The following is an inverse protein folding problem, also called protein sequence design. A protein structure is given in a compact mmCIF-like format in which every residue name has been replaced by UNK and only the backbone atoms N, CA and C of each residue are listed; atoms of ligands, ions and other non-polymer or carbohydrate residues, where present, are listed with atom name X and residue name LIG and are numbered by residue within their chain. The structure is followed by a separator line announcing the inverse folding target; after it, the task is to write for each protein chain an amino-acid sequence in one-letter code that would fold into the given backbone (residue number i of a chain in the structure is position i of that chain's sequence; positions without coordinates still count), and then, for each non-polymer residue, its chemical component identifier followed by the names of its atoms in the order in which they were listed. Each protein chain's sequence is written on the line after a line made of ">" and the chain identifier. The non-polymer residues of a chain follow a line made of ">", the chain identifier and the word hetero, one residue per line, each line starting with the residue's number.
data_IF_162239159244
#
_entry.id   IF_162239159244
#
_cell.length_a   1.000
_cell.length_b   1.000
_cell.length_c   1.000
_cell.angle_alpha   90.00
_cell.angle_beta   90.00
_cell.angle_gamma   90.00
#
_symmetry.space_group_name_H-M   'P 1'
#
loop_
_entity.id
_entity.type
_entity.pdbx_description
1 polymer ?
#
# COMPACT_ATOMS: atom_id res chain seq x y z
N UNK A 1 13.32 -31.71 -0.67
CA UNK A 1 12.68 -30.68 -1.44
C UNK A 1 11.96 -29.75 -0.89
N UNK A 2 11.71 -28.46 -0.60
CA UNK A 2 11.06 -27.49 -0.15
C UNK A 2 9.19 -28.14 -0.34
N UNK A 3 8.89 -28.54 0.23
CA UNK A 3 7.00 -28.54 -0.10
C UNK A 3 6.45 -27.93 -0.36
N UNK A 4 6.45 -26.70 0.44
CA UNK A 4 5.64 -25.56 0.30
C UNK A 4 7.00 -24.12 -0.22
N UNK A 5 6.08 -23.08 -0.78
CA UNK A 5 6.39 -21.86 -1.45
C UNK A 5 6.94 -20.67 -0.08
N UNK A 6 6.65 -20.75 1.12
CA UNK A 6 7.22 -20.15 1.66
C UNK A 6 7.66 -19.23 1.68
N UNK A 7 7.16 -17.72 1.64
CA UNK A 7 8.27 -16.66 0.98
C UNK A 7 8.56 -15.67 2.38
N UNK A 8 9.48 -15.51 2.13
CA UNK A 8 10.34 -14.32 3.78
C UNK A 8 9.12 -14.78 4.80
N UNK A 9 8.35 -13.59 5.29
CA UNK A 9 7.31 -13.90 6.29
C UNK A 9 6.21 -14.22 5.67
N UNK A 10 5.47 -14.78 4.65
CA UNK A 10 4.35 -15.14 4.26
C UNK A 10 4.84 -16.91 3.93
N UNK A 11 3.48 -17.50 4.43
CA UNK A 11 3.15 -18.43 3.88
C UNK A 11 2.07 -18.86 3.04
N UNK A 12 2.69 -20.24 1.87
CA UNK A 12 1.76 -20.26 1.31
C UNK A 12 0.29 -21.17 1.74
N UNK A 13 0.12 -22.08 2.79
CA UNK A 13 -0.89 -22.61 3.52
C UNK A 13 -1.29 -22.27 4.25
N UNK A 14 -0.97 -20.81 5.23
CA UNK A 14 -1.49 -20.67 6.18
C UNK A 14 -2.64 -20.38 6.36
N UNK A 15 -3.44 -20.39 6.94
CA UNK A 15 -4.59 -20.75 7.28
C UNK A 15 -5.56 -19.90 8.50
N UNK A 16 -6.08 -19.31 8.55
CA UNK A 16 -6.69 -18.33 9.81
C UNK A 16 -7.00 -17.28 8.84
N UNK A 17 -8.53 -17.14 10.28
CA UNK A 17 -9.03 -15.41 10.27
C UNK A 17 -8.88 -14.54 11.53
N UNK A 18 -8.23 -13.68 11.94
CA UNK A 18 -8.15 -13.34 13.14
C UNK A 18 -9.06 -11.72 13.10
N UNK A 19 -9.91 -11.91 13.93
CA UNK A 19 -10.62 -10.44 13.87
C UNK A 19 -9.79 -9.66 15.11
N UNK A 20 -9.22 -8.18 14.33
CA UNK A 20 -8.25 -7.85 15.02
C UNK A 20 -8.64 -6.24 15.40
N UNK A 21 -9.74 -5.90 14.92
CA UNK A 21 -10.85 -4.38 15.17
C UNK A 21 -11.98 -5.10 14.57
N UNK A 22 -13.57 -3.69 15.05
CA UNK A 22 -14.52 -4.64 14.73
C UNK A 22 -14.78 -4.50 12.87
N UNK A 23 -14.94 -5.34 12.67
CA UNK A 23 -15.31 -5.56 10.95
C UNK A 23 -13.96 -5.55 10.16
N UNK A 24 -12.81 -5.97 10.77
CA UNK A 24 -11.32 -5.79 9.98
C UNK A 24 -10.80 -7.54 11.00
N UNK A 25 -10.36 -8.03 9.74
CA UNK A 25 -9.60 -9.22 10.04
C UNK A 25 -8.69 -9.30 9.45
N UNK A 26 -7.42 -9.73 10.20
CA UNK A 26 -5.88 -10.20 9.68
C UNK A 26 -6.44 -11.50 9.20
N UNK A 27 -5.61 -12.06 8.05
CA UNK A 27 -6.38 -12.87 6.76
C UNK A 27 -4.51 -13.40 6.10
N UNK A 28 -4.40 -14.55 5.99
CA UNK A 28 -3.22 -14.56 5.34
C UNK A 28 -3.13 -14.18 3.90
N UNK A 29 -1.70 -13.89 2.83
CA UNK A 29 -1.29 -13.49 2.08
C UNK A 29 -2.60 -13.89 0.69
N UNK A 30 -2.20 -15.70 1.17
CA UNK A 30 -3.05 -16.48 0.51
C UNK A 30 -4.26 -16.35 0.07
N UNK A 31 -5.52 -16.07 0.56
CA UNK A 31 -6.36 -15.48 0.71
C UNK A 31 -7.04 -15.34 -0.66
N UNK A 32 -5.89 -13.92 -0.88
CA UNK A 32 -6.52 -13.62 -2.35
C UNK A 32 -5.67 -14.37 -3.52
N UNK A 33 -5.75 -15.63 -3.17
CA UNK A 33 -4.90 -16.75 -4.47
C UNK A 33 -3.76 -17.49 -3.82
N UNK A 34 -3.60 -18.77 -4.18
CA UNK A 34 -2.06 -19.50 -3.61
C UNK A 34 -1.69 -19.54 -4.71
N UNK A 35 -0.01 -19.41 -4.19
CA UNK A 35 0.88 -19.57 -5.92
C UNK A 35 0.90 -21.04 -6.87
N UNK A 36 0.86 -21.20 -7.91
CA UNK A 36 1.11 -22.32 -8.94
C UNK A 36 2.85 -22.73 -8.45
N UNK A 37 3.33 -21.63 -8.20
CA UNK A 37 5.07 -21.70 -8.53
C UNK A 37 5.75 -21.93 -7.37
N UNK A 38 6.79 -23.08 -7.39
CA UNK A 38 8.12 -22.82 -6.18
C UNK A 38 9.08 -21.92 -6.14
N UNK A 39 9.36 -21.36 -5.27
CA UNK A 39 10.50 -20.10 -5.09
C UNK A 39 11.39 -20.67 -6.64
N UNK A 40 12.24 -21.69 -6.59
CA UNK A 40 12.82 -22.19 -8.03
C UNK A 40 12.69 -21.41 -9.50
N UNK A 41 10.87 -21.70 -9.42
CA UNK A 41 10.43 -21.33 -10.90
C UNK A 41 10.16 -19.76 -11.12
N UNK A 42 9.80 -19.44 -9.66
CA UNK A 42 9.49 -17.88 -9.80
C UNK A 42 10.82 -16.86 -9.70
N UNK A 43 12.31 -17.41 -9.49
CA UNK A 43 13.37 -16.98 -9.97
C UNK A 43 13.70 -17.26 -10.82
N UNK A 44 12.81 -18.18 -12.06
CA UNK A 44 13.05 -18.21 -13.69
C UNK A 44 11.95 -17.30 -14.16
N UNK A 45 11.24 -17.25 -13.80
CA UNK A 45 9.94 -15.77 -13.98
C UNK A 45 10.89 -14.44 -14.01
N UNK A 46 11.38 -14.33 -12.34
CA UNK A 46 12.28 -12.91 -12.83
C UNK A 46 12.75 -12.82 -13.48
N UNK A 47 13.44 -13.39 -14.24
CA UNK A 47 14.19 -13.08 -15.39
C UNK A 47 13.84 -12.91 -16.49
N UNK A 48 12.21 -13.43 -16.71
CA UNK A 48 11.33 -13.15 -18.07
C UNK A 48 11.93 -11.99 -18.63
N UNK A 49 11.20 -11.47 -19.63
CA UNK A 49 10.79 -10.10 -20.27
C UNK A 49 9.77 -9.51 -19.35
N UNK A 50 9.41 -8.13 -19.04
CA UNK A 50 8.08 -7.78 -18.54
C UNK A 50 6.95 -8.31 -19.27
N UNK A 51 6.63 -8.36 -20.41
CA UNK A 51 5.10 -8.81 -20.92
C UNK A 51 4.81 -10.23 -20.95
N UNK A 52 5.91 -11.26 -20.54
CA UNK A 52 5.91 -13.02 -20.48
C UNK A 52 5.65 -12.61 -18.83
N UNK A 53 6.41 -11.92 -17.94
CA UNK A 53 6.56 -11.95 -16.73
C UNK A 53 5.46 -11.90 -15.90
N UNK A 54 4.79 -10.60 -16.60
CA UNK A 54 3.11 -10.43 -16.11
C UNK A 54 2.47 -11.24 -16.74
N UNK A 55 2.54 -11.92 -17.51
CA UNK A 55 1.74 -13.17 -18.44
C UNK A 55 2.04 -14.43 -17.12
N UNK A 56 2.58 -14.85 -16.82
CA UNK A 56 3.10 -15.62 -15.32
C UNK A 56 2.09 -15.56 -13.98
N UNK A 57 2.36 -14.03 -13.52
CA UNK A 57 1.35 -13.64 -12.46
C UNK A 57 0.14 -13.98 -12.43
N UNK A 58 -0.99 -14.45 -11.71
CA UNK A 58 -1.96 -14.24 -11.17
C UNK A 58 -2.77 -14.20 -9.66
N UNK A 59 -2.14 -14.32 -8.81
CA UNK A 59 -2.90 -14.16 -7.48
C UNK A 59 -1.58 -13.24 -6.82
N UNK A 60 -1.79 -12.55 -5.76
CA UNK A 60 -1.51 -11.59 -4.99
C UNK A 60 0.13 -11.83 -3.94
N UNK A 61 -0.18 -13.78 -3.97
CA UNK A 61 0.92 -14.20 -3.30
C UNK A 61 1.84 -14.59 -4.33
N UNK A 62 1.46 -14.73 -5.64
CA UNK A 62 2.58 -15.04 -6.54
C UNK A 62 3.62 -13.23 -7.11
N UNK A 63 2.12 -12.29 -6.77
CA UNK A 63 3.32 -10.84 -7.16
C UNK A 63 4.21 -10.64 -5.80
N UNK A 64 3.74 -10.96 -4.78
CA UNK A 64 4.61 -10.34 -3.49
C UNK A 64 6.12 -11.54 -3.68
N UNK A 65 5.29 -13.18 -4.06
CA UNK A 65 6.75 -13.85 -4.13
C UNK A 65 7.78 -13.28 -5.65
N UNK A 66 7.19 -12.73 -6.11
CA UNK A 66 8.28 -12.51 -7.16
C UNK A 66 8.72 -10.93 -7.05
N UNK A 67 7.76 -10.04 -6.05
CA UNK A 67 8.69 -9.07 -5.26
C UNK A 67 9.79 -9.21 -4.70
N UNK A 68 9.49 -10.19 -3.45
CA UNK A 68 10.74 -11.08 -2.79
C UNK A 68 11.92 -11.13 -3.40
N UNK A 69 11.56 -12.15 -3.96
CA UNK A 69 12.47 -12.58 -4.97
C UNK A 69 13.58 -11.73 -6.21
N UNK A 70 12.91 -10.84 -6.63
CA UNK A 70 13.44 -10.18 -7.60
C UNK A 70 14.79 -9.06 -6.74
N UNK A 71 14.21 -8.57 -5.56
CA UNK A 71 15.17 -7.93 -4.44
C UNK A 71 15.01 -6.36 -4.51
N UNK A 72 14.02 -6.71 -4.52
CA UNK A 72 13.08 -4.93 -4.86
C UNK A 72 13.67 -4.10 -3.63
N UNK A 73 14.32 -3.25 -3.03
CA UNK A 73 14.39 -2.24 -2.73
C UNK A 73 13.95 -0.95 -2.41
N UNK A 74 13.86 -0.14 -0.90
CA UNK A 74 13.58 0.89 -0.70
C UNK A 74 14.46 1.97 -1.31
N UNK A 75 14.22 2.61 -2.01
CA UNK A 75 14.59 3.84 -2.55
C UNK A 75 13.68 5.41 -2.38
N UNK A 76 14.44 6.19 -2.59
CA UNK A 76 13.61 7.98 -2.40
C UNK A 76 13.76 7.89 -4.13
N UNK A 77 12.53 7.78 -4.83
CA UNK A 77 12.70 8.09 -6.11
C UNK A 77 11.28 8.78 -6.74
N UNK A 78 11.12 9.55 -5.80
CA UNK A 78 10.20 10.76 -5.93
C UNK A 78 11.11 12.01 -7.20
N UNK A 79 9.58 12.45 -7.98
CA UNK A 79 10.57 13.67 -8.88
C UNK A 79 10.01 14.58 -8.54
N UNK A 80 10.47 15.57 -8.09
CA UNK A 80 9.98 16.61 -7.20
C UNK A 80 9.52 17.78 -7.89
N UNK A 81 8.52 18.31 -8.42
CA UNK A 81 7.54 19.46 -9.27
C UNK A 81 7.53 20.52 -8.52
N UNK A 82 7.68 22.05 -8.38
CA UNK A 82 7.25 22.98 -8.14
C UNK A 82 6.49 23.57 -8.85
N UNK A 83 5.18 23.55 -8.27
CA UNK A 83 3.91 24.41 -9.79
C UNK A 83 3.29 25.22 -8.43
N UNK A 84 3.65 26.72 -8.69
CA UNK A 84 2.82 27.62 -7.63
C UNK A 84 3.76 27.57 -6.49
N UNK A 85 2.88 27.20 -5.20
CA UNK A 85 3.20 27.55 -4.26
C UNK A 85 3.12 26.02 -3.77
N UNK A 86 2.71 25.19 -4.61
CA UNK A 86 2.61 23.49 -4.02
C UNK A 86 3.73 22.76 -4.81
N UNK A 87 4.24 22.05 -3.76
CA UNK A 87 5.44 20.71 -4.22
C UNK A 87 4.57 19.47 -4.73
N UNK A 88 4.38 19.02 -5.99
CA UNK A 88 3.82 17.68 -6.53
C UNK A 88 5.48 16.84 -6.57
N UNK A 89 4.80 15.28 -6.04
CA UNK A 89 5.50 14.62 -6.08
C UNK A 89 5.16 13.72 -7.63
N UNK A 90 5.84 13.25 -8.61
CA UNK A 90 5.56 12.63 -9.60
C UNK A 90 6.26 11.59 -9.23
N UNK A 91 5.61 9.98 -9.50
CA UNK A 91 5.66 8.95 -9.12
C UNK A 91 6.13 8.44 -10.48
N UNK A 92 6.65 7.12 -10.54
CA UNK A 92 7.31 5.91 -11.81
C UNK A 92 5.75 5.42 -12.01
N UNK A 93 5.60 5.43 -12.88
CA UNK A 93 4.56 4.28 -13.66
C UNK A 93 5.06 3.13 -13.34
N UNK A 94 3.53 2.08 -13.41
CA UNK A 94 3.40 0.76 -13.15
C UNK A 94 4.04 0.48 -14.30
N UNK A 95 4.69 0.35 -15.38
CA UNK A 95 5.81 -0.39 -16.01
C UNK A 95 6.97 0.34 -15.58
N UNK A 96 7.64 1.23 -15.24
CA UNK A 96 8.87 2.02 -14.50
C UNK A 96 8.81 0.84 -13.25
N UNK A 97 8.06 1.44 -12.82
CA UNK A 97 8.35 0.66 -11.35
C UNK A 97 8.92 -0.94 -11.50
N UNK A 98 7.87 -1.52 -12.39
CA UNK A 98 8.13 -2.82 -12.52
C UNK A 98 9.45 -3.46 -13.27
N UNK A 99 9.72 -2.80 -14.03
CA UNK A 99 11.39 -2.12 -15.03
C UNK A 99 12.43 -1.91 -13.71
N UNK A 100 12.20 -1.50 -12.53
CA UNK A 100 13.40 -0.87 -11.28
C UNK A 100 13.38 -2.13 -10.31
N UNK A 101 14.33 -2.28 -9.83
CA UNK A 101 14.92 -2.63 -8.51
C UNK A 101 14.64 -1.83 -7.62
N UNK A 102 14.41 -0.44 -7.71
CA UNK A 102 13.86 -0.03 -6.21
C UNK A 102 12.67 1.29 -6.42
N UNK A 103 12.55 1.30 -5.11
CA UNK A 103 11.32 2.41 -5.06
C UNK A 103 10.54 2.79 -3.75
N UNK A 104 9.84 3.84 -3.63
CA UNK A 104 9.45 4.33 -2.68
C UNK A 104 7.96 3.85 -2.37
N UNK A 105 7.23 4.26 -1.29
CA UNK A 105 5.33 3.61 -1.44
C UNK A 105 4.95 3.60 -2.55
N UNK A 106 5.00 4.76 -3.55
CA UNK A 106 4.03 5.17 -4.71
C UNK A 106 4.89 3.82 -5.67
N UNK A 107 6.06 3.72 -5.09
CA UNK A 107 6.78 3.00 -6.76
C UNK A 107 6.03 1.33 -6.31
N UNK A 108 6.28 0.54 -4.93
CA UNK A 108 6.04 -0.28 -4.77
C UNK A 108 4.51 -0.65 -5.24
N UNK A 109 3.48 0.41 -4.56
CA UNK A 109 1.91 0.32 -5.20
C UNK A 109 1.98 -0.36 -6.65
N UNK A 110 2.63 1.21 -7.44
CA UNK A 110 2.46 0.92 -9.09
C UNK A 110 3.44 -0.24 -9.53
N UNK A 111 4.18 -0.78 -8.72
CA UNK A 111 5.14 -1.97 -8.75
C UNK A 111 3.72 -3.29 -8.86
N UNK A 112 2.96 -3.67 -8.17
CA UNK A 112 2.08 -4.23 -7.83
C UNK A 112 0.63 -4.29 -8.99
N UNK A 113 0.40 -2.76 -8.83
CA UNK A 113 -0.03 -2.55 -10.16
C UNK A 113 -0.33 -3.22 -11.71
N UNK A 114 1.24 -2.96 -11.76
CA UNK A 114 1.18 -3.28 -12.71
C UNK A 114 1.03 -5.12 -12.83
N UNK A 115 1.44 -5.92 -12.26
CA UNK A 115 0.91 -7.31 -12.38
C UNK A 115 -0.21 -7.53 -12.07
N UNK A 116 -1.27 -7.00 -11.34
CA UNK A 116 -2.77 -7.37 -10.91
C UNK A 116 -3.74 -6.52 -11.49
N UNK A 117 -3.42 -5.64 -11.90
CA UNK A 117 -4.31 -4.48 -12.45
C UNK A 117 -5.09 -5.53 -13.22
N UNK A 118 -6.38 -5.51 -13.16
CA UNK A 118 -7.67 -6.22 -14.03
C UNK A 118 -7.84 -7.64 -13.55
N UNK A 119 -6.71 -8.08 -12.78
CA UNK A 119 -6.68 -9.44 -11.81
C UNK A 119 -8.07 -9.84 -10.89
N UNK A 120 -8.02 -8.73 -10.16
CA UNK A 120 -9.80 -8.26 -9.60
C UNK A 120 -10.48 -7.37 -9.64
N UNK A 121 -11.93 -7.63 -9.66
CA UNK A 121 -12.98 -6.53 -9.87
C UNK A 121 -12.21 -5.27 -9.71
N UNK A 122 -11.96 -4.98 -8.25
CA UNK A 122 -11.80 -3.10 -8.24
C UNK A 122 -10.63 -3.58 -7.25
N UNK A 123 -9.01 -2.55 -7.81
CA UNK A 123 -7.73 -2.67 -7.05
C UNK A 123 -7.82 -0.87 -7.36
N UNK A 124 -7.06 -0.34 -6.41
CA UNK A 124 -6.62 0.91 -6.27
C UNK A 124 -5.63 1.59 -5.03
N UNK A 125 -5.61 2.63 -4.76
CA UNK A 125 -5.00 2.97 -3.72
C UNK A 125 -5.83 3.35 -2.53
N UNK A 126 -5.30 2.98 -1.60
CA UNK A 126 -5.30 3.55 0.27
C UNK A 126 -4.35 4.62 0.45
N UNK A 127 -4.77 5.65 1.07
CA UNK A 127 -4.11 6.71 1.82
C UNK A 127 -3.82 7.54 2.74
N UNK A 128 -3.62 7.78 3.40
CA UNK A 128 -3.77 8.47 4.40
C UNK A 128 -2.50 10.09 4.61
N UNK A 129 -2.57 11.04 5.43
CA UNK A 129 -2.41 12.00 5.09
C UNK A 129 -2.52 12.67 6.62
N UNK A 130 -1.12 13.10 6.99
CA UNK A 130 -0.71 13.88 8.42
C UNK A 130 -0.39 15.25 8.38
N UNK A 131 -0.44 16.43 9.41
CA UNK A 131 -0.72 17.41 9.94
C UNK A 131 0.79 18.08 9.51
N UNK A 132 1.43 17.30 9.48
CA UNK A 132 3.20 17.99 9.08
C UNK A 132 3.23 17.54 7.58
N UNK A 133 2.70 17.18 7.03
CA UNK A 133 2.84 17.22 5.12
C UNK A 133 3.29 15.92 4.94
N UNK A 134 3.55 14.69 5.69
CA UNK A 134 3.97 13.72 5.42
C UNK A 134 2.69 12.56 5.04
N UNK A 135 2.55 11.58 4.32
CA UNK A 135 1.66 10.71 3.89
C UNK A 135 1.78 9.66 3.66
N UNK A 136 0.78 8.63 3.32
CA UNK A 136 1.45 7.38 3.00
C UNK A 136 0.82 6.92 1.86
N UNK A 137 0.77 5.85 0.82
CA UNK A 137 0.04 5.02 -0.37
C UNK A 137 0.34 3.76 -0.32
N UNK A 138 -0.39 2.77 0.03
CA UNK A 138 -0.75 2.04 -0.25
C UNK A 138 -1.52 0.96 -1.17
N UNK A 139 -1.70 -0.49 -1.24
CA UNK A 139 -2.52 -0.67 -2.55
C UNK A 139 -3.94 -1.38 -1.33
N UNK A 140 -5.14 -1.10 -1.85
CA UNK A 140 -6.17 -1.89 -1.44
C UNK A 140 -6.91 -3.06 -2.95
N UNK A 141 -7.12 -3.66 -2.44
CA UNK A 141 -7.94 -4.91 -3.20
C UNK A 141 -9.63 -5.20 -2.97
N UNK A 142 -10.54 -4.71 -3.93
CA UNK A 142 -11.60 -5.41 -3.61
C UNK A 142 -11.97 -6.66 -4.52
N UNK A 143 -12.87 -7.30 -3.35
CA UNK A 143 -12.93 -8.19 -4.20
C UNK A 143 -13.94 -9.47 -3.26
N UNK A 144 -15.58 -10.10 -3.65
CA UNK A 144 -15.79 -10.50 -2.89
C UNK A 144 -16.69 -10.12 -1.56
N UNK A 145 -17.38 -8.95 -1.87
CA UNK A 145 -17.57 -7.94 -0.92
C UNK A 145 -16.73 -7.09 0.17
N UNK A 146 -15.70 -7.68 0.20
CA UNK A 146 -14.71 -7.37 1.11
C UNK A 146 -13.35 -6.09 0.64
N UNK A 147 -13.15 -5.53 1.24
CA UNK A 147 -11.91 -4.67 1.28
C UNK A 147 -10.65 -5.23 1.45
N UNK A 148 -9.24 -5.46 0.91
CA UNK A 148 -8.17 -6.23 1.47
C UNK A 148 -7.52 -4.90 1.31
N UNK A 149 -5.95 -4.86 2.05
CA UNK A 149 -5.55 -3.59 2.20
C UNK A 149 -4.04 -4.15 2.62
N UNK A 150 -3.33 -4.33 2.04
CA UNK A 150 -1.38 -4.93 1.63
C UNK A 150 -0.86 -3.73 1.06
N UNK A 151 0.29 -3.19 2.52
CA UNK A 151 1.55 -2.83 1.90
C UNK A 151 2.92 -3.31 1.87
N UNK A 152 3.21 -2.87 0.30
CA UNK A 152 3.89 -3.49 -0.26
C UNK A 152 5.48 -2.95 0.10
N UNK A 153 5.65 -2.08 0.91
CA UNK A 153 6.63 -1.67 1.58
C UNK A 153 7.09 -2.54 2.25
N UNK A 154 6.51 -3.24 3.38
CA UNK A 154 6.92 -4.18 4.23
C UNK A 154 6.79 -5.62 3.92
N UNK A 155 6.24 -5.84 2.32
CA UNK A 155 6.31 -7.13 1.29
C UNK A 155 8.28 -7.23 1.02
N UNK A 156 9.00 -6.16 1.10
CA UNK A 156 10.49 -6.38 0.49
C UNK A 156 11.25 -6.92 1.55
N UNK A 157 12.12 -7.83 1.08
CA UNK A 157 13.33 -7.78 1.66
C UNK A 157 14.07 -7.39 3.31
N UNK A 158 14.15 -5.91 2.59
CA UNK A 158 15.07 -5.20 3.49
C UNK A 158 14.13 -4.87 4.91
N UNK A 159 12.69 -4.90 4.77
CA UNK A 159 11.88 -4.41 5.41
C UNK A 159 11.64 -5.72 6.55
N UNK A 160 11.53 -7.02 5.93
CA UNK A 160 10.82 -8.04 6.79
C UNK A 160 11.20 -8.30 7.97
N UNK A 161 12.71 -8.08 8.06
CA UNK A 161 13.05 -8.13 9.25
C UNK A 161 12.78 -7.33 10.96
N UNK A 162 11.81 -6.37 10.46
CA UNK A 162 11.30 -5.65 11.07
C UNK A 162 9.56 -6.08 11.84
N UNK A 163 9.36 -7.14 10.87
CA UNK A 163 7.85 -7.95 11.05
C UNK A 163 8.06 -9.31 11.59
N UNK A 164 7.10 -9.37 12.45
CA UNK A 164 6.64 -10.49 12.13
C UNK A 164 6.12 -11.53 11.09
N UNK A 165 6.35 -12.99 11.41
CA UNK A 165 5.58 -13.83 10.49
C UNK A 165 4.18 -13.65 10.27
N UNK A 166 3.70 -13.86 9.08
CA UNK A 166 2.14 -13.89 8.83
C UNK A 166 1.52 -15.42 9.57
N UNK A 167 1.56 -15.24 11.42
CA UNK A 167 1.48 -16.19 11.94
C UNK A 167 -0.09 -16.71 12.78
N UNK A 168 -0.59 -15.43 12.64
CA UNK A 168 -2.14 -15.32 13.11
C UNK A 168 -2.02 -15.53 14.79
N UNK A 169 -0.95 -15.22 15.37
CA UNK A 169 -0.77 -14.90 16.29
C UNK A 169 -1.05 -13.10 16.81
N UNK A 170 -1.89 -13.17 17.66
CA UNK A 170 -2.40 -11.37 17.93
C UNK A 170 -0.77 -11.41 18.77
N UNK A 171 -0.10 -11.42 19.38
CA UNK A 171 0.98 -11.35 19.74
C UNK A 171 2.25 -10.54 19.09
N UNK A 172 1.86 -11.22 17.73
CA UNK A 172 3.02 -10.86 16.73
C UNK A 172 2.57 -9.77 16.13
N UNK A 173 1.17 -9.61 16.02
CA UNK A 173 0.26 -7.99 15.53
C UNK A 173 1.16 -6.89 16.61
N UNK A 174 0.48 -7.10 17.76
CA UNK A 174 0.76 -5.94 18.85
C UNK A 174 2.27 -5.25 18.75
N UNK A 175 2.97 -5.71 18.08
CA UNK A 175 4.83 -5.40 18.15
C UNK A 175 4.47 -4.72 16.84
N UNK A 176 3.30 -4.52 15.97
CA UNK A 176 3.38 -3.91 15.11
C UNK A 176 2.82 -2.67 14.79
N UNK A 177 2.27 -1.65 13.60
CA UNK A 177 1.89 -0.57 13.44
C UNK A 177 0.70 -1.33 13.09
N UNK A 178 0.74 -1.91 11.53
CA UNK A 178 -0.42 -2.58 10.96
C UNK A 178 0.08 -2.98 9.43
N UNK A 179 1.28 -2.20 9.16
CA UNK A 179 1.55 -2.88 7.78
C UNK A 179 2.53 -4.10 7.86
N UNK A 180 2.50 -4.43 6.67
CA UNK A 180 3.23 -6.16 6.55
C UNK A 180 2.66 -7.60 6.74
N UNK A 181 0.68 -7.09 7.05
CA UNK A 181 -0.01 -8.23 6.87
C UNK A 181 -0.83 -7.88 5.74
N UNK A 182 -2.07 -9.02 5.11
CA UNK A 182 -3.03 -8.49 4.60
C UNK A 182 -4.46 -8.85 5.46
N UNK A 183 -4.95 -7.65 5.33
CA UNK A 183 -6.23 -7.35 6.38
C UNK A 183 -7.46 -7.25 5.40
N UNK A 184 -8.91 -8.00 5.98
CA UNK A 184 -9.70 -7.97 5.37
C UNK A 184 -10.26 -6.80 6.43
N UNK A 185 -11.59 -6.32 5.52
CA UNK A 185 -12.38 -5.21 6.31
C UNK A 185 -13.89 -5.54 5.20
N UNK A 186 -15.21 -5.29 5.72
CA UNK A 186 -16.11 -5.07 5.00
C UNK A 186 -16.48 -4.05 5.01
N UNK A 187 -15.66 -2.63 5.14
CA UNK A 187 -16.19 -1.11 5.19
C UNK A 187 -14.83 -1.00 5.15
N UNK A 188 -13.88 0.15 3.98
CA UNK A 188 -12.87 1.07 4.55
C UNK A 188 -12.60 1.76 5.60
N UNK A 189 -13.84 2.59 5.74
CA UNK A 189 -13.80 3.26 7.33
C UNK A 189 -13.66 2.68 9.10
N UNK A 190 -14.11 1.12 8.63
CA UNK A 190 -13.37 0.59 10.19
C UNK A 190 -11.79 0.36 9.75
N UNK A 191 -11.65 -0.24 8.36
CA UNK A 191 -10.06 -0.16 8.66
C UNK A 191 -9.27 1.08 8.94
N UNK A 192 -9.77 2.47 8.61
CA UNK A 192 -9.32 3.66 8.98
C UNK A 192 -9.15 3.88 10.12
N UNK A 193 -9.90 3.31 11.03
CA UNK A 193 -10.48 3.31 12.29
C UNK A 193 -9.13 2.54 12.95
N UNK A 194 -9.22 0.97 12.55
CA UNK A 194 -8.57 -0.11 13.40
C UNK A 194 -6.54 0.53 12.92
N UNK A 195 -6.47 1.27 12.38
CA UNK A 195 -5.47 1.99 11.34
C UNK A 195 -4.94 3.08 12.35
N UNK A 196 -6.13 4.36 12.74
CA UNK A 196 -5.35 4.96 14.02
C UNK A 196 -5.48 4.76 15.24
N UNK A 197 -5.99 3.64 15.79
CA UNK A 197 -6.08 3.10 17.19
C UNK A 197 -4.13 2.54 17.23
N UNK A 198 -4.16 2.09 15.53
CA UNK A 198 -3.04 0.97 15.60
C UNK A 198 -1.37 2.48 16.18
N UNK A 199 -1.85 3.46 15.44
CA UNK A 199 -0.62 4.69 15.14
C UNK A 199 -0.71 5.03 16.58
N UNK A 200 -2.09 5.21 17.38
CA UNK A 200 -1.97 5.89 18.71
C UNK A 200 -1.15 4.19 19.95
N UNK A 201 -1.62 3.31 19.20
CA UNK A 201 -1.04 2.30 20.59
C UNK A 201 0.50 2.30 20.61
N UNK A 202 1.59 2.89 18.95
CA UNK A 202 2.64 2.93 18.47
C UNK A 202 3.15 4.15 18.70
N UNK A 203 3.18 5.10 20.02
CA UNK A 203 2.81 6.22 20.05
C UNK A 203 2.90 7.62 18.95
N UNK A 204 2.52 7.55 17.38
CA UNK A 204 3.10 7.82 16.48
C UNK A 204 1.27 9.14 16.35
N UNK A 205 1.89 9.96 15.70
CA UNK A 205 0.41 10.77 15.31
C UNK A 205 -0.13 10.45 14.73
N UNK A 206 -1.52 10.92 14.99
CA UNK A 206 -2.65 10.09 14.11
C UNK A 206 -3.10 10.90 12.74
N UNK A 207 -3.08 10.17 11.61
CA UNK A 207 -3.58 10.59 10.48
C UNK A 207 -4.43 11.68 10.13
N UNK A 208 -4.39 12.79 9.70
CA UNK A 208 -6.09 13.54 10.18
C UNK A 208 -7.21 12.87 8.81
N UNK A 209 -6.63 12.38 7.75
CA UNK A 209 -7.24 12.00 6.55
C UNK A 209 -6.94 11.10 5.99
N UNK A 210 -7.94 9.83 6.13
CA UNK A 210 -7.76 8.65 4.88
C UNK A 210 -8.71 8.87 4.07
N UNK A 211 -8.15 8.38 2.47
CA UNK A 211 -9.00 8.16 1.43
C UNK A 211 -8.10 7.51 0.16
N UNK A 212 -9.60 7.27 -0.48
CA UNK A 212 -9.08 6.28 -1.60
C UNK A 212 -8.76 7.17 -2.85
N UNK A 213 -8.23 6.09 -3.79
CA UNK A 213 -7.97 6.59 -4.75
C UNK A 213 -8.04 5.65 -6.02
N UNK A 214 -9.31 5.02 -6.13
CA UNK A 214 -10.06 4.66 -7.06
C UNK A 214 -9.38 3.91 -8.59
N UNK A 215 -8.30 3.73 -8.77
CA UNK A 215 -7.55 4.14 -9.61
C UNK A 215 -6.77 2.93 -9.90
N UNK A 216 -5.93 1.51 -10.25
CA UNK A 216 -4.53 0.98 -10.15
C UNK A 216 -3.37 1.94 -9.52
N UNK A 217 -3.08 2.19 -10.87
CA UNK A 217 -1.88 3.26 -10.98
C UNK A 217 -2.34 4.87 -10.52
N UNK A 218 -1.21 4.98 -9.43
CA UNK A 218 -0.66 6.42 -8.38
C UNK A 218 -0.22 7.39 -9.46
N UNK A 219 -0.39 8.24 -9.79
CA UNK A 219 -0.26 9.16 -10.74
C UNK A 219 0.78 10.36 -9.61
N UNK A 220 0.74 11.64 -9.27
CA UNK A 220 1.14 12.24 -8.70
C UNK A 220 0.57 12.91 -7.09
N UNK A 221 1.43 13.91 -6.97
CA UNK A 221 0.58 14.45 -5.24
C UNK A 221 0.84 15.51 -5.19
N UNK A 222 -0.30 16.75 -4.97
CA UNK A 222 0.59 17.43 -4.29
C UNK A 222 0.69 17.82 -2.75
N UNK A 223 1.50 18.89 -2.26
CA UNK A 223 1.73 19.50 -1.18
C UNK A 223 2.07 20.62 -1.34
N UNK A 224 0.91 21.37 -0.36
CA UNK A 224 1.26 23.08 -0.13
C UNK A 224 1.57 22.91 1.14
N UNK A 225 2.27 23.31 1.88
CA UNK A 225 2.43 23.96 3.43
C UNK A 225 2.61 25.50 3.58
N UNK A 226 2.11 25.57 4.64
CA UNK A 226 2.26 27.05 5.53
C UNK A 226 2.52 26.34 6.52
N UNK A 227 2.13 28.09 7.30
CA UNK A 227 2.67 28.23 8.77
C UNK A 227 1.71 27.43 9.60
N UNK A 228 0.35 27.50 9.12
CA UNK A 228 -1.15 27.41 9.44
C UNK A 228 -1.58 25.97 8.92
N UNK A 229 -1.16 25.38 7.58
CA UNK A 229 -1.63 24.74 7.17
C UNK A 229 -1.16 23.56 6.48
N UNK A 230 -1.20 22.09 6.20
CA UNK A 230 -0.87 21.09 5.38
C UNK A 230 -2.38 21.07 4.34
N UNK A 231 -1.75 21.17 2.91
CA UNK A 231 -2.90 21.12 1.96
C UNK A 231 -2.42 19.89 1.02
N UNK A 232 -3.18 18.67 1.01
CA UNK A 232 -2.81 17.75 -0.08
C UNK A 232 -3.77 18.33 -1.20
N UNK A 233 -3.12 18.12 -2.70
CA UNK A 233 -3.66 18.32 -3.60
C UNK A 233 -3.82 16.48 -4.75
N UNK A 234 -5.01 16.12 -4.58
CA UNK A 234 -5.45 14.75 -5.17
C UNK A 234 -5.35 15.09 -6.59
N UNK A 235 -4.90 14.10 -7.52
CA UNK A 235 -5.35 14.16 -8.93
C UNK A 235 -7.19 13.95 -9.24
N UNK A 236 -8.22 14.75 -10.02
CA UNK A 236 -8.91 13.69 -9.83
C UNK A 236 -9.39 12.68 -10.96
N UNK A 237 -8.22 12.17 -11.66
CA UNK A 237 -7.95 11.60 -12.73
C UNK A 237 -7.96 10.49 -11.99
N UNK A 238 -7.51 10.10 -10.86
CA UNK A 238 -7.37 8.80 -9.84
C UNK A 238 -8.59 8.62 -9.02
N UNK A 239 -9.56 8.96 -9.67
CA UNK A 239 -11.07 9.15 -8.83
C UNK A 239 -11.18 9.16 -7.13
N UNK A 240 -10.14 10.30 -6.61
CA UNK A 240 -10.45 10.39 -5.10
C UNK A 240 -11.75 10.49 -4.53
N UNK A 241 -11.68 9.47 -3.32
CA UNK A 241 -12.68 9.69 -2.37
C UNK A 241 -12.32 9.81 -0.75
N UNK A 242 -12.95 10.58 -0.08
CA UNK A 242 -12.46 10.46 1.35
C UNK A 242 -13.32 9.38 2.22
N UNK A 243 -12.17 8.59 2.90
CA UNK A 243 -13.04 8.02 3.93
C UNK A 243 -12.73 8.13 5.22
N UNK A 244 -12.21 8.96 6.13
CA UNK A 244 -12.70 9.48 7.09
C UNK A 244 -11.92 10.44 7.38
N UNK A 245 -12.30 11.76 8.13
CA UNK A 245 -11.93 12.92 8.61
C UNK A 245 -11.59 13.23 10.03
N UNK A 246 -10.34 13.28 10.51
CA UNK A 246 -10.23 13.48 12.20
C UNK A 246 -10.97 14.87 12.53
N UNK A 247 -12.13 14.98 13.14
CA UNK A 247 -12.43 15.96 13.73
C UNK A 247 -11.19 17.35 14.44
N UNK A 248 -11.46 18.02 14.46
CA UNK A 248 -9.94 18.87 14.80
C UNK A 248 -10.17 19.37 16.51
N UNK A 249 -10.75 18.63 17.20
CA UNK A 249 -11.57 18.24 18.55
C UNK A 249 -10.38 17.37 19.13
N UNK A 250 -9.19 17.17 19.62
CA UNK A 250 -8.51 16.80 20.41
C UNK A 250 -6.74 16.99 20.63
N UNK A 251 -6.10 18.13 20.82
CA UNK A 251 -4.45 18.15 21.27
C UNK A 251 -4.22 19.70 20.16
N UNK A 252 -4.06 20.45 20.90
CA UNK A 252 -3.09 21.78 20.83
C UNK A 252 -2.04 21.55 20.16
N UNK A 253 -1.55 21.44 18.74
CA UNK A 253 -0.87 21.18 18.22
C UNK A 253 -0.65 21.29 16.96
N UNK A 254 0.36 22.43 16.32
CA UNK A 254 -0.08 23.07 15.29
C UNK A 254 -0.27 22.70 13.98
N UNK A 255 -1.19 23.63 13.53
CA UNK A 255 -1.97 23.28 11.70
C UNK A 255 -3.12 22.36 11.57
N UNK A 256 -3.77 23.06 10.62
CA UNK A 256 -5.40 22.82 10.19
C UNK A 256 -4.38 21.62 8.77
N UNK A 257 -4.99 20.39 8.81
CA UNK A 257 -4.79 19.53 8.02
C UNK A 257 -6.21 19.56 6.62
N UNK A 258 -5.79 19.73 5.27
CA UNK A 258 -7.04 19.45 4.38
C UNK A 258 -6.98 18.42 3.11
N UNK A 259 -7.67 18.63 2.05
CA UNK A 259 -7.28 17.67 1.03
C UNK A 259 -8.48 18.16 -0.09
N UNK A 260 -7.83 18.19 -1.12
CA UNK A 260 -8.17 19.36 -2.31
C UNK A 260 -8.07 18.00 -3.50
N UNK A 261 -9.00 17.67 -4.24
CA UNK A 261 -9.00 17.49 -5.45
C UNK A 261 -9.07 18.04 -6.57
N UNK A 262 -8.15 18.32 -7.52
CA UNK A 262 -7.70 19.08 -8.67
C UNK A 262 -7.10 18.07 -9.81
N UNK A 263 -7.38 19.05 -11.02
CA UNK A 263 -7.68 18.06 -11.66
C UNK A 263 -5.75 18.38 -12.14
N UNK A 264 -4.81 16.90 -12.85
CA UNK A 264 -3.87 17.04 -13.02
C UNK A 264 -3.29 17.95 -13.91
N UNK A 265 -1.81 18.65 -13.16
CA UNK A 265 -1.49 19.67 -13.78
C UNK A 265 -0.84 19.32 -15.22
N UNK A 266 -0.98 20.12 -16.21
CA UNK A 266 -0.38 19.96 -17.58
C UNK A 266 1.07 19.45 -17.32
N UNK A 267 1.87 20.28 -16.77
CA UNK A 267 3.42 19.43 -16.79
C UNK A 267 3.24 18.52 -16.40
N UNK A 268 2.51 17.60 -15.40
CA UNK A 268 2.14 16.64 -15.27
C UNK A 268 1.69 15.18 -15.67
N UNK A 269 1.22 15.65 -16.86
CA UNK A 269 0.65 14.75 -17.54
C UNK A 269 1.61 13.87 -18.77
#
# INVERSE_FOLDING_TARGET
>A
MDKYAHIGNYRQDADFCIPVFEGVDWVPLNTLGKTRYTNAQMKEIAVLPLPERKSRIATLYEAVQLFILSGFRGAFDNEDVFIGDTLWQKHKSPEQAAASSEGCCATDTNWLAFYLRGRYPEMGSFCYANRDGNGHITTYIRTGGFYYFIDMMMCRLDSQAFFSPESGNLRDLARSEWAGYLYRAENAVDFCRFAMDRFAAMGRDRPFCFYLRRRPDVTATGLRLSEDAAVFHVPTCDHPSILLLAKESEGGGKGAGSIEFVGLPEKLR
#
